data_IF_399881382822
#
_entry.id   IF_399881382822
#
_cell.length_a   1.000
_cell.length_b   1.000
_cell.length_c   1.000
_cell.angle_alpha   90.00
_cell.angle_beta   90.00
_cell.angle_gamma   90.00
#
_symmetry.space_group_name_H-M   'P 1'
#
loop_
_entity.id
_entity.type
_entity.pdbx_description
1 polymer ?
#
# COMPACT_ATOMS: atom_id res chain seq x y z
N UNK A 1 -6.07 16.32 -15.57
CA UNK A 1 -4.59 16.38 -14.49
C UNK A 1 -3.27 17.04 -15.51
N UNK A 2 -2.36 18.30 -14.57
CA UNK A 2 -1.59 18.81 -15.06
C UNK A 2 0.25 18.29 -15.04
N UNK A 3 0.22 17.15 -13.69
CA UNK A 3 1.54 16.99 -12.93
C UNK A 3 1.37 15.88 -12.44
N UNK A 4 2.14 14.96 -12.16
CA UNK A 4 1.98 13.59 -11.21
C UNK A 4 3.07 13.49 -10.44
N UNK A 5 3.32 13.11 -9.10
CA UNK A 5 4.20 12.54 -8.24
C UNK A 5 5.37 11.09 -8.81
N UNK A 6 6.41 11.48 -8.59
CA UNK A 6 7.41 10.48 -9.09
C UNK A 6 6.77 8.92 -8.43
N UNK A 7 6.06 8.74 -8.01
CA UNK A 7 5.50 7.40 -7.44
C UNK A 7 3.58 7.03 -8.10
N UNK A 8 3.35 7.92 -8.62
CA UNK A 8 2.00 7.76 -9.77
C UNK A 8 2.19 7.48 -10.62
N UNK A 9 2.76 6.23 -11.30
CA UNK A 9 3.27 5.77 -12.75
C UNK A 9 2.28 4.71 -13.06
N UNK A 10 0.81 4.98 -12.32
CA UNK A 10 -0.56 4.47 -12.44
C UNK A 10 -1.67 5.01 -13.24
N UNK A 11 -2.86 5.03 -14.05
CA UNK A 11 -2.57 4.34 -15.11
C UNK A 11 -1.73 4.60 -16.18
N UNK A 12 -0.84 3.62 -17.06
CA UNK A 12 0.54 4.33 -17.83
C UNK A 12 -0.34 5.78 -18.74
N UNK A 13 -1.42 5.77 -18.76
CA UNK A 13 -2.18 6.64 -19.48
C UNK A 13 -1.75 8.06 -19.04
N UNK A 14 -1.26 7.99 -17.83
CA UNK A 14 -0.90 9.79 -17.09
C UNK A 14 0.63 9.48 -17.08
N UNK A 15 1.51 8.82 -17.83
CA UNK A 15 3.04 8.58 -18.28
C UNK A 15 3.86 10.09 -18.31
N UNK A 16 3.06 10.18 -19.51
CA UNK A 16 3.60 11.35 -20.59
C UNK A 16 2.75 12.69 -19.45
N UNK A 17 2.73 13.02 -18.23
CA UNK A 17 2.45 14.15 -17.49
C UNK A 17 3.86 13.94 -16.78
N UNK A 18 4.23 15.36 -16.66
CA UNK A 18 5.27 15.34 -16.18
C UNK A 18 5.12 15.28 -14.03
N UNK A 19 6.53 14.31 -13.86
CA UNK A 19 7.03 14.33 -12.46
C UNK A 19 7.73 15.12 -11.92
N UNK A 20 6.93 15.89 -11.18
CA UNK A 20 7.18 17.21 -10.28
C UNK A 20 7.57 16.73 -8.74
N UNK A 21 7.75 15.41 -8.56
CA UNK A 21 8.50 14.90 -7.32
C UNK A 21 9.69 14.24 -7.50
N UNK A 22 10.72 14.10 -6.80
CA UNK A 22 11.56 13.24 -6.87
C UNK A 22 12.15 12.87 -5.73
N UNK A 23 12.28 11.05 -5.56
CA UNK A 23 13.37 10.53 -4.22
C UNK A 23 14.56 11.18 -4.27
N UNK A 24 15.06 12.09 -2.83
CA UNK A 24 16.17 12.25 -2.33
C UNK A 24 17.55 11.23 -2.17
N UNK A 25 16.47 10.10 -1.49
CA UNK A 25 17.22 8.55 -1.24
C UNK A 25 17.13 7.97 -2.61
N UNK A 26 17.65 7.10 -2.08
CA UNK A 26 17.91 5.65 -3.30
C UNK A 26 18.40 4.37 -2.56
N UNK A 27 17.36 3.56 -2.50
CA UNK A 27 17.28 2.47 -1.66
C UNK A 27 17.36 1.12 -2.69
N UNK A 28 18.12 0.06 -2.24
CA UNK A 28 17.56 -1.42 -2.98
C UNK A 28 17.29 -2.36 -1.78
N UNK A 29 17.29 -2.37 -0.39
CA UNK A 29 17.29 -3.03 0.51
C UNK A 29 16.45 -1.79 1.97
N UNK A 30 15.21 -3.05 2.32
CA UNK A 30 14.67 -2.48 3.32
C UNK A 30 15.27 -1.82 4.33
N UNK A 31 16.26 -3.04 5.23
CA UNK A 31 17.63 -2.27 5.88
C UNK A 31 18.35 -0.53 5.36
N UNK A 32 18.69 -0.76 4.16
CA UNK A 32 18.90 0.39 3.68
C UNK A 32 17.86 1.56 4.05
N UNK A 33 16.86 1.42 3.46
CA UNK A 33 15.65 2.27 3.70
C UNK A 33 15.57 2.80 4.73
N UNK A 34 15.69 1.87 6.26
CA UNK A 34 15.18 2.26 7.01
C UNK A 34 16.06 3.19 7.76
N UNK A 35 17.53 3.17 7.68
CA UNK A 35 18.54 3.93 8.08
C UNK A 35 18.98 5.23 7.06
N UNK A 36 18.29 5.42 5.78
CA UNK A 36 18.31 6.54 5.47
C UNK A 36 16.51 7.55 5.55
N UNK A 37 15.45 6.29 6.00
CA UNK A 37 14.86 7.02 6.50
C UNK A 37 14.62 7.40 7.93
N UNK A 38 15.26 6.65 8.84
CA UNK A 38 15.55 7.09 10.30
C UNK A 38 16.72 8.52 10.54
N UNK A 39 17.81 8.42 9.64
CA UNK A 39 18.46 9.55 9.54
C UNK A 39 17.54 11.03 9.11
N UNK A 40 17.12 11.10 7.87
CA UNK A 40 15.81 12.11 7.36
C UNK A 40 15.74 12.59 8.53
N UNK A 41 14.60 11.79 8.98
CA UNK A 41 13.24 12.08 10.02
C UNK A 41 13.96 13.00 10.83
N UNK A 42 15.62 12.13 11.36
CA UNK A 42 16.36 12.77 12.74
C UNK A 42 16.44 13.91 12.69
N UNK A 43 16.79 14.24 11.54
CA UNK A 43 17.29 16.15 11.03
C UNK A 43 16.27 16.99 10.49
N UNK A 44 15.08 16.56 10.69
CA UNK A 44 14.15 17.28 9.79
C UNK A 44 14.34 17.44 8.34
N UNK A 45 15.06 16.48 7.53
CA UNK A 45 14.77 16.94 6.02
C UNK A 45 14.13 15.96 5.36
N UNK A 46 13.83 16.45 4.36
CA UNK A 46 12.10 16.53 3.30
C UNK A 46 13.14 14.93 2.86
N UNK A 47 12.41 13.85 2.74
CA UNK A 47 13.16 12.93 1.36
C UNK A 47 12.66 12.95 0.32
N UNK A 48 12.35 13.89 -0.44
CA UNK A 48 11.46 14.14 -1.34
C UNK A 48 11.66 15.41 -1.91
N UNK A 49 12.36 15.61 -3.29
CA UNK A 49 12.47 17.24 -3.83
C UNK A 49 11.18 17.55 -4.55
N UNK A 50 10.93 18.25 -4.64
CA UNK A 50 9.63 18.87 -5.34
C UNK A 50 10.33 19.86 -6.64
N UNK A 51 9.71 19.65 -7.45
CA UNK A 51 9.74 20.87 -8.78
C UNK A 51 9.00 21.81 -8.44
N UNK A 52 9.06 23.18 -7.43
CA UNK A 52 8.01 24.44 -7.03
C UNK A 52 8.21 25.03 -8.46
N UNK A 53 8.81 25.41 -9.38
CA UNK A 53 8.91 25.99 -10.35
C UNK A 53 8.02 26.19 -11.17
N UNK A 54 8.22 24.50 -11.54
CA UNK A 54 7.38 23.93 -12.58
C UNK A 54 6.15 23.71 -12.60
N UNK A 55 5.62 23.14 -10.66
CA UNK A 55 4.55 23.67 -10.07
C UNK A 55 3.55 24.84 -10.54
N UNK A 56 4.84 25.75 -9.75
CA UNK A 56 4.10 26.94 -10.19
C UNK A 56 3.63 27.27 -11.51
N UNK A 57 4.46 26.90 -13.00
CA UNK A 57 4.53 27.49 -14.16
C UNK A 57 3.43 26.93 -14.58
N UNK A 58 2.81 25.49 -14.04
CA UNK A 58 1.76 24.92 -14.83
C UNK A 58 -0.03 25.42 -14.19
N UNK A 59 0.47 26.04 -13.13
CA UNK A 59 -1.44 26.83 -12.88
C UNK A 59 -2.38 25.95 -12.40
N UNK A 60 -2.05 24.69 -11.50
CA UNK A 60 -2.85 23.87 -10.99
C UNK A 60 -3.84 24.52 -10.80
N UNK A 61 -5.04 24.03 -10.33
CA UNK A 61 -6.29 24.50 -9.86
C UNK A 61 -6.80 23.53 -8.81
N UNK A 62 -6.38 22.32 -8.53
CA UNK A 62 -6.23 21.41 -7.55
C UNK A 62 -4.88 20.83 -7.56
N UNK A 63 -4.42 20.77 -6.04
CA UNK A 63 -3.32 19.77 -5.83
C UNK A 63 -3.87 18.68 -4.65
N UNK A 64 -3.57 17.12 -5.01
CA UNK A 64 -3.80 16.51 -4.30
C UNK A 64 -3.14 16.24 -3.64
N UNK A 65 -3.04 15.28 -2.30
CA UNK A 65 -1.44 15.50 -1.58
C UNK A 65 -1.69 14.39 -0.41
N UNK A 66 -1.25 13.75 0.49
CA UNK A 66 -0.97 12.90 1.68
C UNK A 66 -0.47 13.69 2.50
N UNK A 67 -0.87 13.19 3.54
CA UNK A 67 0.09 13.34 5.01
C UNK A 67 0.40 12.31 6.07
N UNK A 68 -0.05 10.89 5.30
CA UNK A 68 -0.45 9.69 6.06
C UNK A 68 0.69 8.85 6.77
N UNK A 69 1.93 8.97 5.59
CA UNK A 69 3.27 8.46 5.60
C UNK A 69 4.67 9.65 5.90
N UNK A 70 5.31 9.82 7.06
CA UNK A 70 6.21 10.86 7.23
C UNK A 70 7.67 10.46 6.67
N UNK A 71 7.33 9.07 6.16
CA UNK A 71 8.18 8.93 5.19
C UNK A 71 8.04 8.70 3.50
N UNK A 72 6.91 8.60 3.03
CA UNK A 72 6.75 8.33 1.32
C UNK A 72 5.98 9.27 1.18
N UNK A 73 5.04 10.50 1.44
CA UNK A 73 4.35 11.76 1.69
C UNK A 73 5.25 12.79 1.58
N UNK A 74 5.40 14.03 0.97
CA UNK A 74 5.74 15.51 0.54
C UNK A 74 5.07 15.83 1.93
N UNK A 75 6.04 16.46 2.34
CA UNK A 75 5.49 17.51 3.53
C UNK A 75 4.83 18.67 3.06
N UNK A 76 3.13 18.39 3.53
CA UNK A 76 2.21 19.42 3.33
C UNK A 76 2.48 20.32 3.63
N UNK A 77 3.41 21.15 5.21
CA UNK A 77 3.57 22.72 5.14
C UNK A 77 4.33 22.98 3.72
N UNK A 78 5.36 22.30 3.28
CA UNK A 78 5.84 23.02 1.89
C UNK A 78 4.83 23.40 0.85
N UNK A 79 4.13 21.79 0.43
CA UNK A 79 2.92 21.85 -0.52
C UNK A 79 2.25 23.59 -0.32
N UNK A 80 1.63 23.86 1.16
CA UNK A 80 0.74 24.74 1.36
C UNK A 80 1.18 26.01 1.35
N UNK A 81 2.46 26.19 1.52
CA UNK A 81 3.54 27.70 1.23
C UNK A 81 3.62 28.08 -0.25
N UNK A 82 4.01 26.78 -0.67
CA UNK A 82 3.91 26.83 -2.21
C UNK A 82 2.67 27.39 -2.94
N UNK A 83 1.62 26.47 -2.62
CA UNK A 83 0.03 26.61 -3.23
C UNK A 83 0.06 28.32 -2.85
N UNK A 84 0.23 28.95 -1.53
CA UNK A 84 -0.41 30.26 -1.29
C UNK A 84 0.95 31.41 -1.87
N UNK A 85 1.75 31.20 -2.53
CA UNK A 85 2.76 31.79 -3.64
C UNK A 85 2.05 31.73 -5.04
N UNK A 86 1.01 30.90 -5.30
CA UNK A 86 0.20 31.18 -6.73
C UNK A 86 -1.11 31.91 -6.68
N UNK A 87 -1.64 32.05 -8.06
CA UNK A 87 -2.70 33.12 -8.27
C UNK A 87 -3.24 32.81 -9.71
N UNK A 88 -4.23 31.74 -9.91
CA UNK A 88 -5.24 31.90 -8.22
C UNK A 88 -4.61 30.89 -7.55
N UNK A 89 -4.84 30.99 -6.16
CA UNK A 89 -4.42 29.80 -5.15
C UNK A 89 -5.07 28.52 -5.54
N UNK A 90 -4.39 27.37 -6.07
CA UNK A 90 -5.14 26.23 -6.04
C UNK A 90 -5.90 25.51 -4.78
N UNK A 91 -6.99 24.68 -4.54
CA UNK A 91 -7.80 23.69 -3.57
C UNK A 91 -6.71 22.72 -3.26
N UNK A 92 -6.39 22.63 -2.23
CA UNK A 92 -4.89 21.72 -1.91
C UNK A 92 -6.36 20.41 -1.09
N UNK A 93 -6.51 19.55 -1.42
CA UNK A 93 -7.25 18.30 -0.97
C UNK A 93 -5.80 16.97 -0.41
N UNK A 94 -6.48 16.95 0.87
CA UNK A 94 -4.88 15.66 1.76
C UNK A 94 -6.00 14.67 1.87
N UNK A 95 -5.70 13.99 1.85
CA UNK A 95 -6.36 12.61 1.82
C UNK A 95 -5.66 11.66 2.74
N UNK A 96 -5.90 11.28 3.91
CA UNK A 96 -5.43 10.56 4.72
C UNK A 96 -6.05 9.02 5.23
N UNK A 97 -6.36 8.45 4.22
CA UNK A 97 -7.15 7.24 4.28
C UNK A 97 -6.27 6.04 5.55
N UNK A 98 -7.05 5.70 6.38
CA UNK A 98 -6.47 4.61 6.95
C UNK A 98 -7.35 3.06 7.00
N UNK A 99 -8.45 2.91 6.17
CA UNK A 99 -9.23 1.80 5.97
C UNK A 99 -9.88 1.57 4.53
N UNK A 100 -10.15 0.58 3.82
CA UNK A 100 -10.88 0.82 2.50
C UNK A 100 -11.97 1.11 2.33
N UNK A 101 -12.42 1.76 3.46
CA UNK A 101 -13.99 2.31 3.38
C UNK A 101 -13.54 4.10 3.22
N UNK A 102 -12.71 4.23 3.39
CA UNK A 102 -11.64 5.87 3.82
C UNK A 102 -11.17 6.16 2.45
N UNK A 103 -10.19 5.25 1.68
CA UNK A 103 -9.96 4.78 0.71
C UNK A 103 -11.15 5.03 -0.78
N UNK A 104 -12.10 4.42 -0.55
CA UNK A 104 -13.32 4.48 -1.32
C UNK A 104 -14.49 5.65 -1.18
N UNK A 105 -14.50 6.70 0.20
CA UNK A 105 -14.59 8.08 0.07
C UNK A 105 -13.52 8.99 -0.34
N UNK A 106 -12.47 8.46 -0.54
CA UNK A 106 -11.07 10.03 -0.90
C UNK A 106 -11.79 9.94 -2.48
N UNK A 107 -11.99 8.93 -3.22
CA UNK A 107 -12.43 9.15 -4.62
C UNK A 107 -13.59 9.87 -4.59
N UNK A 108 -14.68 10.44 -3.98
CA UNK A 108 -15.90 11.06 -3.82
C UNK A 108 -15.04 12.40 -3.63
N UNK A 109 -14.68 12.34 -2.35
CA UNK A 109 -13.03 13.83 -2.09
C UNK A 109 -12.82 14.30 -3.49
N UNK A 110 -12.42 13.38 -3.85
CA UNK A 110 -11.37 13.63 -5.00
C UNK A 110 -12.31 13.97 -6.08
N UNK A 111 -13.52 13.23 -6.42
CA UNK A 111 -14.57 13.95 -7.53
C UNK A 111 -15.11 14.83 -7.29
N UNK A 112 -15.61 15.45 -5.95
CA UNK A 112 -16.20 16.97 -5.55
C UNK A 112 -14.99 18.16 -5.92
N UNK A 113 -13.77 17.83 -5.33
CA UNK A 113 -12.67 18.98 -5.81
C UNK A 113 -12.46 19.41 -7.33
N UNK A 114 -12.78 17.89 -8.39
CA UNK A 114 -12.48 18.27 -9.21
C UNK A 114 -14.08 18.74 -10.37
N UNK A 115 -14.75 18.71 -9.77
CA UNK A 115 -16.43 19.25 -10.26
C UNK A 115 -16.56 17.63 -11.04
N UNK A 116 -16.11 16.22 -10.72
CA UNK A 116 -16.96 15.19 -11.64
C UNK A 116 -17.21 13.99 -10.30
N UNK A 117 -18.20 14.44 -9.93
CA UNK A 117 -18.92 14.19 -8.64
C UNK A 117 -19.85 12.68 -9.44
N UNK A 118 -20.47 12.68 -10.38
CA UNK A 118 -21.27 12.13 -10.67
C UNK A 118 -20.53 10.53 -11.38
N UNK A 119 -19.03 10.99 -12.15
CA UNK A 119 -18.23 10.18 -12.42
C UNK A 119 -17.25 9.39 -11.46
N UNK A 120 -17.14 10.04 -10.11
CA UNK A 120 -16.66 9.66 -9.13
C UNK A 120 -17.94 8.88 -8.19
N UNK A 121 -18.64 8.96 -8.06
CA UNK A 121 -20.03 8.30 -7.52
C UNK A 121 -20.04 6.53 -8.74
N UNK A 122 -19.96 6.61 -9.69
CA UNK A 122 -19.73 5.50 -10.90
C UNK A 122 -18.42 4.60 -10.42
N UNK A 123 -17.45 5.26 -10.35
CA UNK A 123 -16.07 4.38 -9.98
C UNK A 123 -16.04 3.60 -8.64
N UNK A 124 -17.20 4.67 -7.86
CA UNK A 124 -16.68 4.06 -6.49
C UNK A 124 -18.17 2.83 -6.59
N UNK A 125 -19.40 3.03 -6.78
CA UNK A 125 -19.84 2.03 -6.64
C UNK A 125 -19.30 0.56 -7.16
N UNK A 126 -18.70 0.75 -8.72
CA UNK A 126 -18.03 -0.27 -9.35
C UNK A 126 -17.32 -0.93 -8.74
N UNK A 127 -16.09 0.04 -7.29
CA UNK A 127 -15.18 -0.70 -6.29
C UNK A 127 -15.69 -1.27 -5.26
N UNK A 128 -16.94 -0.75 -4.89
CA UNK A 128 -17.96 -1.17 -3.56
C UNK A 128 -18.28 -2.72 -4.51
N UNK A 129 -18.48 -3.27 -4.96
CA UNK A 129 -19.36 -3.82 -5.49
C UNK A 129 -18.40 -4.88 -5.98
N UNK A 130 -17.03 -4.84 -6.78
CA UNK A 130 -15.92 -5.97 -6.31
C UNK A 130 -15.77 -6.34 -4.74
N UNK A 131 -15.37 -5.17 -4.14
CA UNK A 131 -15.33 -5.75 -2.20
C UNK A 131 -16.54 -6.57 -1.94
N UNK A 132 -17.49 -6.35 -2.10
CA UNK A 132 -18.80 -7.38 -2.01
C UNK A 132 -18.64 -8.41 -2.30
N UNK A 133 -18.05 -8.37 -3.55
CA UNK A 133 -18.09 -9.74 -4.57
C UNK A 133 -17.80 -10.62 -3.55
N UNK A 134 -15.99 -10.50 -2.86
CA UNK A 134 -15.05 -10.68 -2.30
C UNK A 134 -15.78 -10.75 -0.69
N UNK A 135 -15.93 -10.20 -0.21
CA UNK A 135 -16.54 -10.45 0.88
C UNK A 135 -18.47 -11.65 1.08
N UNK A 136 -19.32 -11.61 0.06
CA UNK A 136 -20.22 -12.63 0.04
C UNK A 136 -19.55 -14.02 -0.33
N UNK A 137 -18.23 -14.10 -1.40
CA UNK A 137 -17.58 -15.70 -1.31
C UNK A 137 -17.12 -15.75 -0.14
N UNK A 138 -16.23 -15.45 0.47
CA UNK A 138 -15.90 -15.44 1.68
C UNK A 138 -17.03 -15.92 2.79
N UNK A 139 -17.77 -15.30 2.87
CA UNK A 139 -18.72 -15.63 3.83
C UNK A 139 -19.36 -16.98 3.44
N UNK A 140 -19.85 -17.07 2.14
CA UNK A 140 -19.88 -18.53 1.96
C UNK A 140 -19.02 -20.07 1.77
N UNK A 141 -17.93 -19.52 1.95
CA UNK A 141 -16.50 -20.31 1.82
C UNK A 141 -16.68 -20.75 3.67
N UNK A 142 -16.58 -19.39 4.82
CA UNK A 142 -16.73 -19.69 5.61
C UNK A 142 -18.12 -20.57 6.30
N UNK A 143 -19.43 -20.29 5.65
CA UNK A 143 -20.64 -20.95 5.76
C UNK A 143 -20.65 -22.68 5.35
N UNK A 144 -19.95 -22.92 3.89
CA UNK A 144 -19.72 -24.32 3.94
C UNK A 144 -18.56 -24.80 4.40
N UNK A 145 -17.57 -24.13 4.83
CA UNK A 145 -16.17 -24.87 6.05
C UNK A 145 -16.86 -25.52 7.05
N UNK A 146 -17.25 -26.85 7.24
CA UNK A 146 -16.91 -27.53 8.77
C UNK A 146 -15.81 -26.64 9.69
N UNK A 147 -15.59 -25.70 10.97
CA UNK A 147 -15.02 -25.61 11.46
C UNK A 147 -13.84 -24.52 10.81
N UNK A 148 -14.31 -23.73 9.81
CA UNK A 148 -13.27 -22.60 9.34
C UNK A 148 -12.59 -21.89 10.31
N UNK A 149 -11.57 -22.06 10.18
CA UNK A 149 -10.22 -21.22 11.17
C UNK A 149 -9.58 -20.42 9.86
N UNK A 150 -9.56 -19.20 10.38
CA UNK A 150 -8.98 -18.41 9.39
C UNK A 150 -7.26 -18.49 9.85
N UNK A 151 -6.86 -18.21 8.09
CA UNK A 151 -5.21 -18.53 8.37
C UNK A 151 -4.68 -17.05 8.47
N UNK A 152 -3.44 -17.15 9.97
CA UNK A 152 -2.53 -16.49 10.12
C UNK A 152 -1.92 -15.51 9.14
N UNK A 153 -2.09 -14.51 8.56
CA UNK A 153 -1.69 -14.37 7.64
C UNK A 153 -0.42 -13.11 7.84
N UNK A 154 1.12 -13.37 8.04
CA UNK A 154 2.15 -12.15 8.22
C UNK A 154 2.47 -11.73 7.41
N UNK A 155 2.11 -10.47 7.10
CA UNK A 155 2.68 -9.65 6.16
C UNK A 155 3.71 -8.71 6.05
N UNK A 156 4.90 -8.55 5.37
CA UNK A 156 5.95 -8.04 5.71
C UNK A 156 5.77 -6.71 4.72
N UNK A 157 5.01 -5.84 5.23
CA UNK A 157 5.50 -4.02 4.46
C UNK A 157 6.94 -3.95 4.75
N UNK A 158 7.79 -4.37 5.09
CA UNK A 158 9.12 -4.45 5.66
C UNK A 158 9.82 -5.50 6.38
N UNK A 159 10.83 -5.81 6.02
CA UNK A 159 11.36 -6.64 6.33
C UNK A 159 12.90 -7.02 7.07
N UNK A 160 13.25 -6.19 7.20
CA UNK A 160 14.33 -5.56 8.20
C UNK A 160 14.54 -3.95 8.55
N UNK A 161 13.84 -3.58 9.66
CA UNK A 161 13.43 -4.18 10.31
C UNK A 161 11.42 -4.55 10.57
N UNK A 162 11.10 -5.31 10.82
CA UNK A 162 10.02 -5.79 10.67
C UNK A 162 9.17 -4.59 11.14
N UNK A 163 8.58 -4.53 9.55
CA UNK A 163 7.18 -3.62 10.22
C UNK A 163 5.88 -4.95 9.04
N UNK A 164 4.96 -5.25 10.58
CA UNK A 164 3.96 -5.93 9.37
C UNK A 164 3.48 -4.51 9.14
N UNK A 165 2.03 -5.04 7.64
CA UNK A 165 1.62 -4.34 7.08
C UNK A 165 0.57 -3.57 7.62
N UNK A 166 -0.09 -2.14 8.28
CA UNK A 166 -0.73 -1.22 8.82
C UNK A 166 -1.53 -0.79 7.98
N UNK A 167 -3.04 0.23 8.58
CA UNK A 167 -3.95 0.86 7.81
C UNK A 167 -4.45 -0.15 6.70
N UNK A 168 -4.74 -0.57 6.28
CA UNK A 168 -6.26 -0.72 5.84
C UNK A 168 -5.59 -2.51 5.36
N UNK A 169 -4.03 -2.78 5.25
CA UNK A 169 -4.12 -3.93 5.53
C UNK A 169 -4.57 -5.38 6.58
N UNK A 170 -4.50 -4.82 7.35
CA UNK A 170 -5.42 -6.25 8.36
C UNK A 170 -6.50 -6.20 8.14
N UNK A 171 -7.30 -5.09 7.78
CA UNK A 171 -8.77 -5.43 7.51
C UNK A 171 -8.76 -6.15 5.68
N UNK A 172 -8.05 -5.58 4.89
CA UNK A 172 -8.02 -6.23 3.80
C UNK A 172 -8.09 -7.62 4.14
N UNK A 173 -6.84 -8.73 5.13
CA UNK A 173 -6.56 -9.59 5.43
C UNK A 173 -7.79 -10.68 6.01
N UNK A 174 -8.68 -9.66 7.07
CA UNK A 174 -9.97 -9.87 7.49
C UNK A 174 -11.10 -10.43 6.50
N UNK A 175 -10.90 -8.90 5.59
CA UNK A 175 -12.20 -9.12 4.63
C UNK A 175 -12.19 -10.70 3.58
N UNK A 176 -10.81 -10.83 3.48
CA UNK A 176 -10.36 -12.02 2.83
C UNK A 176 -10.42 -14.01 3.30
N UNK A 177 -11.04 -13.28 4.89
CA UNK A 177 -11.30 -14.53 5.64
C UNK A 177 -9.91 -14.64 6.39
N UNK A 178 -8.83 -13.89 6.15
CA UNK A 178 -7.61 -14.38 7.25
C UNK A 178 -7.77 -13.76 8.27
N UNK A 179 -6.28 -14.26 9.10
CA UNK A 179 -6.56 -12.88 10.25
C UNK A 179 -5.15 -12.26 9.98
N UNK A 180 -5.11 -11.14 10.54
CA UNK A 180 -3.10 -10.59 10.90
C UNK A 180 -3.02 -10.30 11.88
N UNK A 181 -2.27 -11.46 12.75
CA UNK A 181 -1.81 -11.56 14.24
C UNK A 181 -1.15 -10.68 14.96
N UNK A 182 -0.87 -9.63 14.35
CA UNK A 182 0.00 -8.87 15.17
C UNK A 182 -0.85 -7.19 15.47
N UNK A 183 -1.64 -6.75 14.23
CA UNK A 183 -2.18 -5.45 14.12
C UNK A 183 -3.70 -5.78 14.03
N UNK A 184 -4.28 -4.75 14.84
CA UNK A 184 -5.41 -4.33 14.31
C UNK A 184 -5.85 -3.63 12.99
N UNK A 185 -6.66 -3.34 12.85
CA UNK A 185 -7.23 -2.46 11.45
C UNK A 185 -7.08 -1.16 11.80
N UNK A 186 -6.77 -0.66 11.13
CA UNK A 186 -6.55 1.15 10.97
C UNK A 186 -5.31 1.96 11.40
N UNK A 187 -4.62 1.24 12.22
CA UNK A 187 -3.49 1.41 12.87
C UNK A 187 -2.40 1.71 11.57
N UNK A 188 -1.35 2.48 12.25
CA UNK A 188 -0.43 2.61 11.03
C UNK A 188 0.66 1.22 11.42
N UNK A 189 1.42 0.63 10.50
CA UNK A 189 2.78 0.07 10.68
C UNK A 189 3.17 0.50 11.33
N UNK A 190 4.30 -0.43 12.43
CA UNK A 190 5.20 -0.16 13.36
C UNK A 190 6.39 -1.26 13.70
N UNK A 191 7.09 -0.73 13.90
CA UNK A 191 8.60 -2.04 14.20
C UNK A 191 7.79 -3.26 15.15
N UNK A 192 8.05 -4.24 14.87
CA UNK A 192 8.31 -5.04 15.79
C UNK A 192 9.00 -6.51 15.88
N UNK A 193 9.06 -7.07 17.00
CA UNK A 193 10.11 -8.22 17.33
C UNK A 193 10.25 -9.21 16.38
N UNK A 194 11.37 -9.90 16.27
CA UNK A 194 11.40 -11.26 15.48
C UNK A 194 10.56 -12.24 16.49
N UNK A 195 10.41 -12.14 18.00
CA UNK A 195 10.03 -13.24 18.74
C UNK A 195 8.39 -12.65 18.78
N UNK A 196 7.90 -11.70 18.18
CA UNK A 196 6.49 -11.61 18.64
C UNK A 196 5.60 -12.13 17.27
N UNK A 197 6.84 -11.72 16.13
CA UNK A 197 6.58 -12.63 15.16
C UNK A 197 6.25 -13.87 14.80
N UNK A 198 7.44 -14.80 15.42
CA UNK A 198 7.03 -16.30 15.52
C UNK A 198 6.51 -16.44 16.41
N UNK A 199 5.96 -15.90 17.85
CA UNK A 199 5.08 -16.22 18.45
C UNK A 199 3.50 -16.18 17.99
N UNK A 200 2.89 -16.03 16.70
CA UNK A 200 1.82 -16.06 15.91
C UNK A 200 1.86 -17.04 15.13
N UNK A 201 2.55 -17.98 14.90
CA UNK A 201 3.09 -18.85 14.18
C UNK A 201 2.09 -18.94 12.86
N UNK A 202 2.50 -18.20 11.89
CA UNK A 202 1.79 -17.81 10.68
C UNK A 202 1.76 -18.45 9.57
N UNK A 203 0.81 -18.93 8.96
CA UNK A 203 0.60 -19.94 7.96
C UNK A 203 0.54 -19.19 6.62
N UNK A 204 0.49 -18.32 6.19
CA UNK A 204 0.35 -17.54 4.91
C UNK A 204 1.54 -16.33 5.29
N UNK A 205 3.00 -16.13 4.51
CA UNK A 205 3.79 -15.07 4.45
C UNK A 205 3.71 -14.46 3.37
N UNK A 206 3.29 -13.36 3.05
CA UNK A 206 3.55 -12.02 2.28
C UNK A 206 4.42 -11.27 2.34
N UNK A 207 5.72 -11.49 1.37
CA UNK A 207 6.81 -10.49 1.55
C UNK A 207 5.86 -9.18 0.23
N UNK A 208 5.94 -8.18 0.50
CA UNK A 208 5.48 -7.20 -0.39
C UNK A 208 5.93 -5.87 0.66
N UNK A 209 7.12 -5.22 0.17
CA UNK A 209 8.39 -4.20 0.77
C UNK A 209 8.20 -3.55 0.25
N UNK A 210 7.17 -2.12 0.81
CA UNK A 210 7.04 -1.09 0.64
C UNK A 210 7.80 -0.61 -0.70
N UNK A 211 7.85 0.06 -1.76
CA UNK A 211 8.84 0.72 -2.84
C UNK A 211 9.53 -0.07 -3.47
N UNK A 212 9.74 -1.44 -3.08
CA UNK A 212 10.17 -2.55 -3.59
C UNK A 212 9.57 -3.38 -4.87
N UNK A 213 10.25 -3.31 -5.94
CA UNK A 213 9.60 -4.73 -7.15
C UNK A 213 9.78 -5.59 -6.75
N UNK A 214 9.20 -6.84 -7.50
CA UNK A 214 9.48 -8.37 -7.09
C UNK A 214 10.91 -8.68 -7.10
N UNK A 215 11.73 -8.19 -8.12
CA UNK A 215 13.00 -8.20 -8.05
C UNK A 215 13.64 -8.54 -6.74
N UNK A 216 13.98 -6.85 -6.21
CA UNK A 216 14.22 -6.78 -4.79
C UNK A 216 13.88 -7.46 -4.11
N UNK A 217 12.36 -7.63 -4.21
CA UNK A 217 11.60 -8.47 -2.77
C UNK A 217 12.31 -9.87 -3.07
N UNK A 218 12.51 -10.32 -4.25
CA UNK A 218 13.65 -11.48 -4.06
C UNK A 218 14.94 -11.38 -3.30
N UNK A 219 15.32 -10.70 -3.05
CA UNK A 219 16.25 -10.37 -2.89
C UNK A 219 16.60 -9.74 -1.55
N UNK A 220 15.67 -9.59 -0.95
CA UNK A 220 15.01 -9.47 -0.05
C UNK A 220 14.45 -11.00 1.46
N UNK A 221 14.33 -11.68 0.33
CA UNK A 221 13.85 -13.38 0.69
C UNK A 221 15.12 -13.78 0.95
N UNK A 222 15.85 -13.96 0.12
CA UNK A 222 17.19 -14.81 0.01
C UNK A 222 18.16 -13.76 1.50
N UNK A 223 17.84 -13.08 1.69
CA UNK A 223 18.49 -12.30 3.16
C UNK A 223 17.85 -12.67 4.06
N UNK A 224 16.56 -12.44 4.16
CA UNK A 224 15.73 -13.20 5.07
C UNK A 224 15.82 -15.23 5.56
N UNK A 225 16.33 -15.67 4.23
CA UNK A 225 16.77 -17.40 4.50
C UNK A 225 17.99 -17.51 5.20
N UNK A 226 18.88 -16.14 5.34
CA UNK A 226 20.20 -16.30 5.57
C UNK A 226 19.98 -16.28 7.33
N UNK A 227 18.38 -15.65 7.89
CA UNK A 227 17.84 -15.84 9.25
C UNK A 227 17.42 -16.88 9.77
N UNK A 228 17.79 -17.94 11.43
CA UNK A 228 17.74 -18.79 11.28
C UNK A 228 16.46 -19.00 11.74
N UNK A 229 15.29 -17.53 12.00
CA UNK A 229 14.33 -17.54 12.52
C UNK A 229 12.81 -17.45 11.67
N UNK A 230 13.30 -16.93 10.19
CA UNK A 230 12.54 -16.99 9.30
C UNK A 230 12.79 -18.21 8.61
N UNK A 231 13.87 -19.11 8.19
CA UNK A 231 13.54 -19.96 7.99
C UNK A 231 13.10 -21.75 8.82
N UNK A 232 12.98 -20.89 10.08
CA UNK A 232 11.82 -21.74 11.09
C UNK A 232 10.47 -21.64 10.62
N UNK A 233 10.02 -20.33 10.40
CA UNK A 233 8.87 -19.61 9.78
C UNK A 233 8.36 -20.00 8.69
N UNK A 234 9.08 -19.92 7.68
CA UNK A 234 9.24 -20.46 5.91
C UNK A 234 9.38 -22.12 6.07
N UNK A 235 9.45 -22.78 6.61
CA UNK A 235 9.57 -23.92 7.44
C UNK A 235 8.33 -24.64 7.25
N UNK A 236 7.21 -23.82 8.35
CA UNK A 236 6.11 -24.58 9.24
C UNK A 236 4.92 -23.24 8.20
N UNK A 237 5.31 -22.63 7.44
CA UNK A 237 4.42 -21.57 6.44
C UNK A 237 3.58 -22.61 5.50
N UNK A 238 2.28 -22.44 5.22
CA UNK A 238 1.98 -23.15 4.55
C UNK A 238 2.05 -22.62 3.13
N UNK A 239 2.01 -21.04 2.95
CA UNK A 239 2.47 -20.71 1.33
C UNK A 239 3.32 -19.31 1.83
N UNK A 240 4.08 -19.26 0.68
CA UNK A 240 5.46 -17.44 0.58
C UNK A 240 5.36 -17.31 -0.41
N UNK A 241 4.74 -16.06 -0.60
CA UNK A 241 4.51 -15.26 -1.86
C UNK A 241 5.29 -14.05 -1.63
N UNK A 242 5.78 -13.47 -3.10
CA UNK A 242 5.98 -12.01 -3.09
C UNK A 242 5.11 -11.20 -4.46
N UNK A 243 4.99 -10.00 -3.64
CA UNK A 243 3.92 -9.45 -4.07
C UNK A 243 4.98 -7.36 -4.78
N UNK A 244 4.82 -6.99 -5.77
CA UNK A 244 5.52 -5.74 -5.77
C UNK A 244 4.86 -5.09 -5.14
N UNK A 245 5.38 -4.41 -3.82
CA UNK A 245 5.40 -3.23 -3.10
C UNK A 245 5.50 -1.96 -3.37
N UNK A 246 6.13 -1.81 -4.17
CA UNK A 246 6.01 -0.45 -5.21
C UNK A 246 4.95 -0.32 -5.24
N UNK A 247 3.62 -0.82 -6.06
CA UNK A 247 2.95 -0.58 -6.59
C UNK A 247 1.08 -1.28 -5.89
N UNK A 248 1.47 -2.79 -5.17
CA UNK A 248 0.14 -2.87 -4.72
C UNK A 248 0.22 -2.78 -3.01
N UNK A 249 -0.92 -2.98 -2.32
CA UNK A 249 -1.33 -2.53 -0.80
C UNK A 249 -0.71 -1.62 -0.79
N UNK A 250 0.05 -1.22 -0.68
CA UNK A 250 1.09 0.24 -0.42
C UNK A 250 0.82 1.66 -0.56
N UNK A 251 -0.50 1.86 -1.60
CA UNK A 251 -0.92 2.68 -2.22
C UNK A 251 -2.12 3.07 -1.93
N UNK A 252 -2.93 4.82 -1.65
CA UNK A 252 -4.30 4.67 -1.13
C UNK A 252 -5.02 4.62 -2.25
N UNK A 253 -5.49 3.83 -3.12
CA UNK A 253 -6.11 3.71 -4.20
C UNK A 253 -6.62 2.68 -5.22
N UNK A 254 -7.94 3.23 -6.19
CA UNK A 254 -8.66 1.74 -6.40
C UNK A 254 -8.17 0.49 -6.60
N UNK A 255 -6.43 0.30 -6.68
CA UNK A 255 -5.86 -0.53 -6.99
C UNK A 255 -5.96 -1.85 -5.73
N UNK A 256 -5.97 -1.30 -4.91
CA UNK A 256 -6.49 -1.88 -3.23
C UNK A 256 -7.83 -2.89 -3.28
N UNK A 257 -8.98 -2.57 -4.08
CA UNK A 257 -9.73 -3.50 -5.04
C UNK A 257 -9.28 -4.99 -5.45
N UNK A 258 -7.83 -5.12 -6.00
CA UNK A 258 -7.25 -5.84 -6.98
C UNK A 258 -6.42 -7.09 -6.00
N UNK A 259 -5.57 -5.40 -5.14
CA UNK A 259 -5.34 -6.85 -3.85
C UNK A 259 -6.27 -7.42 -2.63
N UNK A 260 -7.18 -7.02 -2.78
CA UNK A 260 -8.24 -7.45 -2.00
C UNK A 260 -8.47 -8.96 -2.70
N UNK A 261 -9.14 -8.74 -3.94
CA UNK A 261 -9.20 -9.91 -5.32
C UNK A 261 -8.16 -11.34 -4.76
N UNK A 262 -6.93 -10.49 -5.04
CA UNK A 262 -5.39 -11.20 -4.42
C UNK A 262 -5.84 -11.93 -3.39
N UNK A 263 -5.78 -11.74 -2.18
CA UNK A 263 -5.77 -12.38 -1.26
C UNK A 263 -7.08 -13.05 -0.97
N UNK A 264 -8.16 -13.03 -1.78
CA UNK A 264 -9.34 -14.38 -1.70
C UNK A 264 -8.53 -15.27 -2.74
N UNK A 265 -8.24 -15.08 -3.73
CA UNK A 265 -7.92 -16.00 -4.52
C UNK A 265 -6.74 -16.99 -3.58
N UNK A 266 -5.34 -16.31 -3.04
CA UNK A 266 -4.13 -16.75 -2.12
C UNK A 266 -4.73 -17.21 -0.65
N UNK A 267 -5.68 -16.92 -0.18
CA UNK A 267 -6.27 -17.80 0.97
C UNK A 267 -7.16 -19.27 0.74
N UNK A 268 -8.02 -18.95 -0.72
CA UNK A 268 -9.26 -19.72 -0.35
C UNK A 268 -8.68 -20.75 -2.10
N UNK A 269 -8.15 -20.88 -2.66
CA UNK A 269 -7.40 -21.04 -4.43
C UNK A 269 -8.61 -20.90 -5.24
N UNK A 270 -9.00 -19.54 -5.10
CA UNK A 270 -10.29 -18.97 -5.90
C UNK A 270 -9.44 -18.09 -7.10
N UNK A 271 -8.91 -18.99 -8.06
CA UNK A 271 -8.65 -18.11 -9.19
C UNK A 271 -9.35 -17.55 -10.27
N UNK A 272 -10.80 -17.30 -10.48
CA UNK A 272 -11.44 -16.47 -10.90
C UNK A 272 -11.78 -15.04 -10.22
N UNK A 273 -10.59 -15.05 -8.78
CA UNK A 273 -10.28 -13.70 -8.44
C UNK A 273 -8.94 -13.40 -8.59
N UNK A 274 -8.12 -14.27 -9.13
CA UNK A 274 -6.56 -13.47 -9.86
C UNK A 274 -6.78 -12.04 -10.50
N UNK A 275 -6.00 -10.88 -10.25
CA UNK A 275 -6.14 -10.20 -11.45
C UNK A 275 -5.09 -10.10 -12.25
N UNK A 276 -5.71 -9.64 -13.26
CA UNK A 276 -5.03 -9.31 -14.48
C UNK A 276 -4.01 -8.87 -14.68
N UNK A 277 -3.07 -9.74 -14.31
CA UNK A 277 -1.59 -8.97 -14.37
C UNK A 277 -1.02 -8.17 -12.94
N UNK A 278 -1.68 -8.88 -12.37
CA UNK A 278 -1.17 -9.06 -10.53
C UNK A 278 0.10 -9.34 -10.43
N UNK A 279 1.46 -8.42 -10.24
CA UNK A 279 2.70 -8.86 -9.97
C UNK A 279 2.90 -9.21 -8.75
N UNK A 280 2.80 -10.58 -8.97
CA UNK A 280 3.24 -11.56 -7.51
C UNK A 280 3.50 -12.93 -8.35
N UNK A 281 4.60 -13.04 -7.17
CA UNK A 281 5.09 -14.84 -7.49
C UNK A 281 4.87 -15.78 -6.15
N UNK A 282 4.51 -17.03 -6.63
CA UNK A 282 4.65 -17.90 -5.94
C UNK A 282 5.89 -18.87 -5.51
N UNK A 283 6.34 -19.34 -4.14
CA UNK A 283 8.08 -19.35 -3.46
C UNK A 283 7.39 -20.86 -3.36
N UNK A 284 6.26 -20.86 -2.00
CA UNK A 284 5.72 -22.22 -1.56
C UNK A 284 4.50 -22.17 -1.15
#
# INVERSE_FOLDING_TARGET
>A
MVARSHADDFPHAILDLPALTAPITTFTTSADLDRQVSEAVSQGNSLYNLDAEHLIALKPTVIVTQDLCKVCSIDLVSVQRLAAKMDPTPRIVTLNPTSVGEVMESIATIGDAIGRTSEAAVVRAELEARIERCRRTVEGIKAETAKYQPKRVMFFEWTDPIYPGGHWTPEMIELAGGVHPIKAPAQPSQRVTVESVEATDPEVLILCPCGLDLEATRKEYNLLMEKPWFQRMAKRATSIVFVDGNQMFNRSGPRLVECLEFLVMLLHGREEFEPVGFPWERIK
#
